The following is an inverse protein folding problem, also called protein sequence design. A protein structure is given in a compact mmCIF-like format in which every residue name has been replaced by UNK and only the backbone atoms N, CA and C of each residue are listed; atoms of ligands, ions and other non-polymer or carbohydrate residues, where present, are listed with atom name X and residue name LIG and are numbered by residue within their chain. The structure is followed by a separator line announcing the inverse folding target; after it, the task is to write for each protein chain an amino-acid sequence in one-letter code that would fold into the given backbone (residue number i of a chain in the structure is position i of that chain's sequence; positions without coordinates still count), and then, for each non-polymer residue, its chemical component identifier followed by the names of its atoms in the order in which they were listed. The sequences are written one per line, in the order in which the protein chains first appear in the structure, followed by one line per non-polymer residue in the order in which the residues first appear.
data_IF_535664721758
#
_entry.id   IF_535664721758
#
_cell.length_a   1.000
_cell.length_b   1.000
_cell.length_c   1.000
_cell.angle_alpha   90.00
_cell.angle_beta   90.00
_cell.angle_gamma   90.00
#
_symmetry.space_group_name_H-M   'P 1'
#
loop_
_entity.id
_entity.type
_entity.pdbx_description
1 polymer ?
#
# COMPACT_ATOMS: atom_id res chain seq x y z
N UNK A 1 -3.25 32.81 8.94
CA UNK A 1 -3.92 31.48 9.66
C UNK A 1 -4.73 30.48 9.50
N UNK A 2 -5.33 31.04 8.46
CA UNK A 2 -6.10 30.14 7.51
C UNK A 2 -5.51 29.27 6.06
N UNK A 3 -4.37 29.12 5.64
CA UNK A 3 -3.24 28.34 5.42
C UNK A 3 -2.70 27.33 6.12
N UNK A 4 -2.35 27.22 7.04
CA UNK A 4 -1.59 26.68 7.71
C UNK A 4 -2.51 25.19 8.58
N UNK A 5 -4.18 25.86 8.92
CA UNK A 5 -4.67 24.65 9.22
C UNK A 5 -5.91 23.86 7.91
N UNK A 6 -5.09 24.26 6.56
CA UNK A 6 -5.64 23.38 5.81
C UNK A 6 -4.65 22.33 5.48
N UNK A 7 -3.40 22.74 5.79
CA UNK A 7 -2.28 21.85 5.32
C UNK A 7 -2.08 20.58 6.58
N UNK A 8 -2.59 21.02 7.94
CA UNK A 8 -2.81 20.17 8.93
C UNK A 8 -3.56 19.18 8.71
N UNK A 9 -4.87 19.71 8.72
CA UNK A 9 -5.97 18.93 7.82
C UNK A 9 -5.72 17.89 7.10
N UNK A 10 -5.19 18.31 6.32
CA UNK A 10 -4.61 17.03 5.12
C UNK A 10 -3.55 16.37 4.99
N UNK A 11 -2.81 16.75 6.13
CA UNK A 11 -2.20 15.57 6.83
C UNK A 11 -2.46 14.32 7.70
N UNK A 12 -3.44 15.16 8.43
CA UNK A 12 -4.20 14.30 9.30
C UNK A 12 -5.24 12.95 9.09
N UNK A 13 -5.64 13.74 7.88
CA UNK A 13 -6.62 12.81 6.94
C UNK A 13 -5.55 11.72 6.65
N UNK A 14 -4.73 12.04 5.54
CA UNK A 14 -3.56 11.23 5.02
C UNK A 14 -3.10 9.85 5.73
N UNK A 15 -2.74 10.71 7.29
CA UNK A 15 -1.93 9.54 8.01
C UNK A 15 -2.52 8.74 9.06
N UNK A 16 -3.94 9.06 8.97
CA UNK A 16 -4.83 8.25 9.81
C UNK A 16 -6.24 7.28 9.10
N UNK A 17 -6.59 8.67 8.63
CA UNK A 17 -8.22 8.10 7.90
C UNK A 17 -7.75 7.04 6.80
N UNK A 18 -6.95 7.32 6.14
CA UNK A 18 -7.00 6.15 4.81
C UNK A 18 -6.44 4.85 5.28
N UNK A 19 -5.32 4.50 5.96
CA UNK A 19 -5.02 3.27 6.36
C UNK A 19 -6.28 2.52 7.66
N UNK A 20 -6.89 3.67 8.18
CA UNK A 20 -8.25 3.14 8.91
C UNK A 20 -9.28 2.73 7.74
N UNK A 21 -9.21 3.53 6.50
CA UNK A 21 -10.07 2.89 5.46
C UNK A 21 -9.65 1.67 4.84
N UNK A 22 -8.50 1.83 4.39
CA UNK A 22 -7.61 0.13 3.98
C UNK A 22 -7.55 -1.41 5.05
N UNK A 23 -7.87 -0.99 6.42
CA UNK A 23 -8.46 -1.84 7.18
C UNK A 23 -9.93 -2.49 7.42
N UNK A 24 -10.67 -1.50 7.12
CA UNK A 24 -12.42 -1.26 6.65
C UNK A 24 -12.37 -1.95 5.84
N UNK A 25 -11.65 -1.97 4.37
CA UNK A 25 -12.14 -2.38 2.99
C UNK A 25 -11.71 -3.71 2.90
N UNK A 26 -10.75 -4.37 3.47
CA UNK A 26 -9.42 -5.30 3.61
C UNK A 26 -10.71 -5.89 4.26
N UNK A 27 -10.75 -5.72 5.25
CA UNK A 27 -11.86 -6.57 6.27
C UNK A 27 -13.03 -6.76 5.81
N UNK A 28 -13.91 -6.07 4.68
CA UNK A 28 -15.30 -6.27 4.28
C UNK A 28 -14.77 -7.42 2.67
N UNK A 29 -13.35 -7.14 2.26
CA UNK A 29 -12.75 -7.88 1.16
C UNK A 29 -13.11 -9.40 1.68
N UNK A 30 -12.23 -9.66 2.51
CA UNK A 30 -11.81 -10.86 3.43
C UNK A 30 -13.25 -12.09 3.23
N UNK A 31 -14.68 -10.89 3.89
CA UNK A 31 -15.81 -11.54 4.27
C UNK A 31 -16.44 -12.14 3.38
N UNK A 32 -16.55 -11.00 1.87
CA UNK A 32 -16.90 -11.16 0.84
C UNK A 32 -16.44 -12.20 0.18
N UNK A 33 -15.10 -12.28 -0.28
CA UNK A 33 -14.30 -13.22 -0.58
C UNK A 33 -14.60 -14.89 0.23
N UNK A 34 -14.73 -14.92 1.35
CA UNK A 34 -15.29 -16.08 1.54
C UNK A 34 -16.32 -16.24 1.75
N UNK A 35 -17.30 -15.50 1.76
CA UNK A 35 -19.01 -15.58 1.16
C UNK A 35 -18.97 -16.21 0.12
N UNK A 36 -18.58 -15.58 -0.62
CA UNK A 36 -18.78 -15.42 -2.22
C UNK A 36 -17.92 -17.27 -2.85
N UNK A 37 -16.92 -17.47 -2.29
CA UNK A 37 -16.31 -19.14 -2.48
C UNK A 37 -16.60 -20.25 -1.12
N UNK A 38 -17.57 -19.60 -0.52
CA UNK A 38 -18.19 -20.75 0.47
C UNK A 38 -18.98 -22.52 -0.14
N UNK A 39 -19.14 -22.05 -1.34
CA UNK A 39 -19.93 -23.24 -2.15
C UNK A 39 -18.86 -24.15 -2.89
N UNK A 40 -17.41 -23.61 -3.13
CA UNK A 40 -16.34 -23.77 -4.04
C UNK A 40 -15.67 -24.48 -2.99
N UNK A 41 -15.33 -26.38 -3.28
CA UNK A 41 -14.64 -27.16 -2.85
C UNK A 41 -13.19 -26.66 -2.27
N UNK A 42 -12.68 -27.19 -1.08
CA UNK A 42 -11.45 -26.41 -0.48
C UNK A 42 -10.44 -26.35 -1.48
N UNK A 43 -10.01 -27.31 -1.93
CA UNK A 43 -9.02 -27.39 -2.79
C UNK A 43 -8.92 -26.60 -4.19
N UNK A 44 -9.81 -26.11 -5.02
CA UNK A 44 -9.85 -25.43 -6.19
C UNK A 44 -10.19 -24.12 -5.44
N UNK A 45 -10.46 -23.94 -4.12
CA UNK A 45 -10.47 -22.66 -3.49
C UNK A 45 -8.98 -22.01 -3.24
N UNK A 46 -8.12 -22.99 -2.99
CA UNK A 46 -7.24 -22.60 -2.57
C UNK A 46 -6.19 -22.18 -3.52
N UNK A 47 -6.22 -23.11 -4.76
CA UNK A 47 -5.61 -22.66 -5.59
C UNK A 47 -6.19 -21.33 -6.05
N UNK A 48 -7.37 -21.14 -6.72
CA UNK A 48 -8.40 -20.03 -7.12
C UNK A 48 -7.66 -18.58 -6.34
N UNK A 49 -7.32 -18.92 -4.90
CA UNK A 49 -7.09 -17.52 -4.39
C UNK A 49 -5.53 -17.27 -3.94
N UNK A 50 -4.73 -18.61 -4.85
CA UNK A 50 -3.06 -18.35 -4.68
C UNK A 50 -3.12 -17.79 -5.97
N UNK A 51 -3.18 -18.19 -7.28
CA UNK A 51 -3.54 -17.42 -8.38
C UNK A 51 -4.07 -16.02 -8.76
N UNK A 52 -5.11 -15.63 -7.83
CA UNK A 52 -5.75 -14.37 -8.04
C UNK A 52 -4.70 -13.68 -6.83
N UNK A 53 -3.98 -14.35 -5.87
CA UNK A 53 -3.15 -13.33 -5.31
C UNK A 53 -1.73 -12.75 -5.88
N UNK A 54 -1.56 -14.05 -6.45
CA UNK A 54 -0.48 -13.64 -7.79
C UNK A 54 -0.56 -12.40 -8.70
N UNK A 55 -1.70 -12.48 -9.16
CA UNK A 55 -1.82 -11.22 -9.53
C UNK A 55 -2.19 -9.91 -9.35
N UNK A 56 -3.06 -10.39 -8.07
CA UNK A 56 -2.91 -8.84 -7.16
C UNK A 56 -1.78 -8.01 -6.49
N UNK A 57 -0.75 -9.06 -6.33
CA UNK A 57 0.44 -9.04 -6.06
C UNK A 57 1.47 -7.88 -7.04
N UNK A 58 1.21 -8.43 -8.61
CA UNK A 58 1.59 -7.93 -9.26
C UNK A 58 1.11 -5.99 -9.19
N UNK A 59 -0.67 -6.50 -9.11
CA UNK A 59 -1.32 -4.49 -9.21
C UNK A 59 -0.47 -3.96 -7.84
N UNK A 60 -0.74 -4.82 -6.41
CA UNK A 60 0.04 -3.87 -5.58
C UNK A 60 1.53 -3.44 -5.74
N UNK A 61 2.33 -3.76 -6.69
CA UNK A 61 4.08 -3.67 -7.50
C UNK A 61 3.50 -2.59 -7.66
N UNK A 62 2.64 -2.12 -9.20
CA UNK A 62 2.72 -1.55 -9.93
C UNK A 62 1.75 0.10 -8.80
N UNK A 63 0.80 -0.56 -8.53
CA UNK A 63 0.72 0.18 -7.10
C UNK A 63 1.45 1.54 -6.71
N UNK A 64 2.55 0.39 -5.72
CA UNK A 64 3.12 1.00 -4.72
C UNK A 64 4.64 1.51 -5.49
N UNK A 65 4.88 0.79 -6.63
CA UNK A 65 5.82 1.70 -7.57
C UNK A 65 5.51 3.14 -7.99
N UNK A 66 4.52 3.22 -8.76
CA UNK A 66 4.12 4.23 -8.91
C UNK A 66 3.91 5.60 -7.97
N UNK A 67 3.15 5.77 -7.04
CA UNK A 67 2.91 6.24 -5.87
C UNK A 67 4.35 6.45 -4.93
N UNK A 68 5.12 5.71 -5.15
CA UNK A 68 6.21 6.27 -4.54
C UNK A 68 7.21 6.50 -5.45
N UNK A 69 7.58 6.45 -6.42
CA UNK A 69 8.28 7.19 -7.88
C UNK A 69 7.80 8.34 -7.70
N UNK A 70 6.55 8.94 -8.44
CA UNK A 70 6.38 9.87 -8.13
C UNK A 70 6.23 11.28 -7.36
N UNK A 71 6.58 10.91 -5.63
CA UNK A 71 6.93 11.63 -4.81
C UNK A 71 8.11 11.95 -5.12
N UNK A 72 9.51 10.91 -5.19
CA UNK A 72 10.39 11.32 -5.75
C UNK A 72 10.98 12.13 -6.59
N UNK A 73 10.21 11.71 -7.57
CA UNK A 73 10.31 12.50 -9.65
C UNK A 73 9.77 14.01 -8.55
N UNK A 74 8.79 14.17 -8.13
CA UNK A 74 8.15 15.36 -7.57
C UNK A 74 9.23 16.44 -6.91
N UNK A 75 9.96 15.62 -6.26
CA UNK A 75 10.93 16.52 -5.36
C UNK A 75 12.05 17.08 -6.32
N UNK A 76 12.58 15.84 -7.12
CA UNK A 76 13.71 16.52 -8.08
C UNK A 76 13.33 17.21 -8.54
N UNK A 77 12.40 17.26 -9.50
CA UNK A 77 11.42 18.13 -10.67
C UNK A 77 11.28 19.44 -9.93
N UNK A 78 10.97 19.85 -8.94
CA UNK A 78 11.21 21.24 -7.91
C UNK A 78 12.19 21.74 -7.61
N UNK A 79 13.37 20.89 -7.45
CA UNK A 79 14.41 21.23 -7.19
C UNK A 79 15.30 21.71 -8.81
N UNK A 80 15.03 21.22 -9.71
CA UNK A 80 15.35 21.58 -11.21
C UNK A 80 14.74 22.91 -11.33
N UNK A 81 13.50 22.76 -11.15
CA UNK A 81 12.65 24.07 -11.50
C UNK A 81 13.09 25.33 -10.90
N UNK A 82 13.49 25.07 -9.18
CA UNK A 82 14.28 26.16 -8.28
C UNK A 82 15.56 26.38 -8.13
N UNK A 83 16.31 25.75 -8.94
CA UNK A 83 17.39 26.08 -9.82
C UNK A 83 17.68 26.94 -11.38
N UNK A 84 16.31 27.13 -11.61
CA UNK A 84 16.33 27.47 -12.91
C UNK A 84 16.84 26.86 -14.52
N UNK A 85 17.03 25.28 -14.09
CA UNK A 85 17.12 24.59 -14.97
C UNK A 85 16.37 24.17 -16.15
N UNK A 86 15.19 23.76 -15.47
CA UNK A 86 13.66 23.84 -16.03
C UNK A 86 12.65 24.93 -15.80
N UNK A 87 11.84 24.85 -16.98
CA UNK A 87 10.26 25.86 -16.73
C UNK A 87 9.65 25.44 -15.54
N UNK A 88 8.92 25.90 -15.16
CA UNK A 88 7.98 25.70 -13.99
C UNK A 88 6.54 24.90 -14.48
N UNK A 89 6.42 25.08 -16.06
CA UNK A 89 5.43 24.16 -16.47
C UNK A 89 6.17 23.17 -17.01
N UNK A 90 7.34 22.73 -17.25
CA UNK A 90 7.69 21.75 -17.75
C UNK A 90 7.31 19.95 -17.41
N UNK A 91 7.13 19.01 -18.17
CA UNK A 91 7.08 17.98 -18.05
C UNK A 91 8.31 17.50 -16.92
N UNK A 92 8.15 16.36 -16.89
CA UNK A 92 9.74 15.45 -15.74
C UNK A 92 9.86 14.95 -16.41
N UNK A 93 11.58 15.35 -16.64
CA UNK A 93 12.49 14.96 -17.26
C UNK A 93 12.52 13.30 -17.67
N UNK A 94 12.89 12.99 -18.75
CA UNK A 94 12.72 11.52 -18.62
C UNK A 94 13.91 10.76 -18.14
N UNK A 95 15.35 10.93 -17.89
CA UNK A 95 15.97 10.99 -17.24
C UNK A 95 16.08 10.36 -15.70
N UNK A 96 14.68 11.91 -15.37
CA UNK A 96 14.50 12.00 -13.71
C UNK A 96 13.80 10.58 -13.83
N UNK A 97 12.52 10.10 -14.42
CA UNK A 97 11.81 8.82 -14.48
C UNK A 97 12.51 7.50 -14.41
N UNK A 98 13.27 7.28 -15.21
CA UNK A 98 14.28 5.87 -15.40
C UNK A 98 15.25 5.94 -14.04
N UNK A 99 15.98 6.95 -13.47
CA UNK A 99 16.82 7.29 -12.46
C UNK A 99 15.99 6.61 -11.09
N UNK A 100 14.99 7.55 -11.32
CA UNK A 100 13.59 7.26 -9.87
C UNK A 100 13.53 5.53 -10.38
N UNK A 101 12.90 5.29 -11.30
CA UNK A 101 12.26 3.64 -11.21
C UNK A 101 13.70 3.09 -11.05
N UNK A 102 14.43 3.13 -11.15
CA UNK A 102 15.87 2.38 -10.94
C UNK A 102 16.19 2.26 -9.86
N UNK A 103 16.56 3.48 -9.09
CA UNK A 103 16.61 3.43 -7.61
C UNK A 103 15.94 2.39 -7.02
N UNK A 104 14.43 2.84 -6.94
CA UNK A 104 13.20 2.40 -6.44
C UNK A 104 13.38 0.76 -6.43
N UNK A 105 13.43 -0.06 -7.81
CA UNK A 105 13.54 -0.77 -8.19
C UNK A 105 14.52 -2.07 -7.18
N UNK A 106 15.98 -1.33 -7.70
CA UNK A 106 17.40 -1.56 -6.59
C UNK A 106 17.18 -1.51 -5.14
N UNK A 107 16.47 -0.15 -4.38
CA UNK A 107 16.20 -0.42 -3.14
C UNK A 107 15.57 -1.38 -2.51
N UNK A 108 14.01 -1.44 -3.36
CA UNK A 108 13.37 -2.87 -3.28
C UNK A 108 13.65 -4.12 -3.05
N UNK A 109 14.56 -4.03 -3.86
CA UNK A 109 15.44 -5.75 -4.12
C UNK A 109 16.20 -5.78 -2.67
N UNK A 110 16.97 -4.70 -2.18
CA UNK A 110 18.32 -4.83 -1.50
C UNK A 110 17.24 -5.14 -0.12
N UNK A 111 16.25 -4.10 0.13
CA UNK A 111 15.91 -3.97 1.54
C UNK A 111 14.27 -4.38 1.54
N UNK A 112 13.47 -5.29 0.49
CA UNK A 112 12.46 -5.79 1.05
C UNK A 112 12.32 -7.00 1.41
N UNK A 113 13.45 -8.00 1.87
CA UNK A 113 13.45 -9.01 2.98
C UNK A 113 13.33 -8.40 4.14
N UNK A 114 13.56 -7.35 4.87
CA UNK A 114 12.94 -7.37 6.03
C UNK A 114 11.40 -6.92 6.22
N UNK A 115 10.91 -6.35 5.53
CA UNK A 115 9.60 -6.20 5.08
C UNK A 115 8.61 -7.18 5.18
N UNK A 116 9.23 -8.48 3.72
CA UNK A 116 8.57 -9.32 4.08
C UNK A 116 8.38 -10.35 4.86
N UNK A 117 9.37 -10.32 5.91
CA UNK A 117 9.63 -11.12 7.19
C UNK A 117 8.53 -10.81 8.32
N UNK A 118 8.61 -8.81 8.41
CA UNK A 118 7.84 -8.34 9.47
C UNK A 118 6.24 -8.90 8.82
N UNK A 119 5.83 -7.98 7.94
CA UNK A 119 4.37 -8.21 7.19
C UNK A 119 3.78 -9.29 7.05
N UNK A 120 4.80 -10.30 6.52
CA UNK A 120 3.79 -11.84 5.80
C UNK A 120 4.09 -12.48 7.18
N UNK A 121 4.93 -12.75 8.08
CA UNK A 121 5.01 -13.28 9.04
C UNK A 121 4.89 -13.02 10.45
N UNK A 122 5.19 -12.13 10.60
CA UNK A 122 5.37 -10.61 12.47
C UNK A 122 3.84 -10.32 12.41
N UNK A 123 3.22 -9.74 11.36
CA UNK A 123 1.38 -9.53 11.37
C UNK A 123 0.53 -10.26 12.25
N UNK A 124 0.58 -11.08 11.14
CA UNK A 124 -1.00 -12.09 11.49
C UNK A 124 -0.08 -13.40 10.42
N UNK A 125 -1.04 -14.77 10.68
CA UNK A 125 -0.77 -15.62 9.75
C UNK A 125 -1.50 -15.47 9.05
N UNK A 126 -1.16 -15.06 7.76
CA UNK A 126 -1.80 -14.71 6.45
C UNK A 126 -2.57 -15.74 5.64
N UNK A 127 -3.51 -16.38 5.27
CA UNK A 127 -3.74 -17.18 3.99
C UNK A 127 -4.41 -16.79 3.25
N UNK A 128 -4.43 -17.59 1.96
CA UNK A 128 -4.45 -17.07 0.29
C UNK A 128 -5.28 -16.48 0.23
N UNK A 129 -6.92 -16.33 0.62
CA UNK A 129 -7.81 -15.90 0.97
C UNK A 129 -7.49 -14.36 1.34
N UNK A 130 -6.86 -14.07 2.62
CA UNK A 130 -6.22 -13.06 3.05
C UNK A 130 -5.42 -12.00 2.43
N UNK A 131 -4.43 -12.90 2.01
CA UNK A 131 -3.60 -12.54 1.06
C UNK A 131 -3.92 -11.82 -0.06
N UNK A 132 -5.41 -12.45 -0.81
CA UNK A 132 -5.81 -11.59 -1.94
C UNK A 132 -6.39 -10.30 -1.66
N UNK A 133 -7.32 -10.87 -0.48
CA UNK A 133 -7.99 -9.82 -0.28
C UNK A 133 -7.52 -8.51 0.41
N UNK A 134 -6.18 -8.56 1.23
CA UNK A 134 -5.15 -7.38 1.64
C UNK A 134 -4.96 -6.71 0.84
N UNK A 135 -4.11 -7.56 -0.72
CA UNK A 135 -3.30 -6.89 -1.81
C UNK A 135 -4.14 -6.08 -2.48
N UNK A 136 -5.38 -6.60 -2.90
CA UNK A 136 -6.30 -6.26 -3.96
C UNK A 136 -7.10 -4.59 -3.18
N UNK A 137 -7.09 -4.37 -1.94
CA UNK A 137 -7.64 -3.82 -1.06
C UNK A 137 -6.51 -2.57 -1.08
N UNK A 138 -5.69 -2.96 -0.53
CA UNK A 138 -4.29 -2.06 -0.66
C UNK A 138 -3.76 -1.41 -2.22
N UNK A 139 -4.14 -1.99 -3.53
CA UNK A 139 -4.05 -1.48 -4.41
C UNK A 139 -5.21 -0.50 -5.11
N UNK A 140 -6.22 -0.86 -4.74
CA UNK A 140 -7.42 0.03 -4.82
C UNK A 140 -7.40 1.30 -4.10
N UNK A 141 -6.68 0.96 -2.63
CA UNK A 141 -6.88 2.57 -1.92
C UNK A 141 -5.73 3.45 -2.69
N UNK A 142 -4.51 2.86 -2.91
CA UNK A 142 -3.11 3.11 -3.42
C UNK A 142 -3.54 3.77 -4.80
N UNK A 143 -4.10 3.33 -6.03
CA UNK A 143 -4.36 3.84 -7.02
C UNK A 143 -5.26 4.61 -6.83
N UNK A 144 -6.62 4.19 -6.10
CA UNK A 144 -7.25 5.92 -6.02
C UNK A 144 -6.96 6.73 -5.24
N UNK A 145 -5.97 6.81 -4.96
CA UNK A 145 -5.45 8.15 -3.75
C UNK A 145 -4.64 8.53 -4.85
N UNK A 146 -3.60 7.91 -5.80
CA UNK A 146 -2.96 8.43 -6.62
C UNK A 146 -3.94 9.39 -7.64
N UNK A 147 -4.40 8.92 -8.59
CA UNK A 147 -5.55 9.22 -9.08
C UNK A 147 -6.11 11.15 -8.84
N UNK A 148 -6.40 10.58 -7.18
CA UNK A 148 -7.09 11.84 -6.49
C UNK A 148 -5.75 12.84 -5.88
N UNK A 149 -4.20 12.95 -6.51
CA UNK A 149 -3.39 13.98 -5.86
C UNK A 149 -2.83 13.69 -4.90
N UNK A 150 -3.59 11.96 -3.51
CA UNK A 150 -3.33 12.25 -2.36
C UNK A 150 -2.06 10.88 -2.04
N UNK A 151 -0.93 12.22 -1.95
CA UNK A 151 0.50 11.29 -1.76
C UNK A 151 0.25 10.13 -0.08
N UNK A 152 0.05 8.98 -0.48
CA UNK A 152 0.09 8.05 0.71
C UNK A 152 1.00 7.43 0.98
N UNK A 153 1.02 7.24 2.59
CA UNK A 153 2.24 5.99 2.47
C UNK A 153 2.02 4.87 2.54
N UNK A 154 2.36 4.07 1.77
CA UNK A 154 1.83 2.34 0.76
C UNK A 154 2.08 1.36 2.19
N UNK A 155 3.39 1.91 3.07
CA UNK A 155 3.51 0.88 4.20
C UNK A 155 2.27 1.11 4.86
N UNK A 156 1.75 1.94 5.22
CA UNK A 156 0.54 2.13 6.32
C UNK A 156 -0.98 1.93 5.57
N UNK A 157 -1.49 1.94 4.32
CA UNK A 157 -2.47 1.55 3.93
C UNK A 157 -1.63 -0.10 4.01
N UNK A 158 -0.66 -1.03 3.36
CA UNK A 158 -0.43 -2.04 3.61
C UNK A 158 -0.40 -2.86 4.81
N UNK A 159 -0.19 -2.23 6.01
CA UNK A 159 -0.24 -2.67 7.23
C UNK A 159 -1.68 -2.79 7.75
N UNK A 160 -2.28 -1.75 7.56
CA UNK A 160 -4.30 -1.50 7.93
C UNK A 160 -4.54 -2.14 6.91
N UNK A 161 -4.42 -2.98 5.79
CA UNK A 161 -5.26 -4.28 4.81
C UNK A 161 -4.99 -5.25 5.76
N UNK A 162 -3.69 -5.72 5.60
CA UNK A 162 -2.89 -6.76 6.55
C UNK A 162 -4.11 -6.94 8.64
N UNK A 163 -3.66 -6.05 8.56
CA UNK A 163 -4.52 -6.24 10.07
C UNK A 163 -6.00 -6.30 9.98
N UNK A 164 -6.28 -5.57 8.88
CA UNK A 164 -7.62 -5.39 8.70
C UNK A 164 -8.35 -6.94 8.41
N UNK A 165 -7.45 -7.82 7.61
CA UNK A 165 -8.29 -9.37 7.30
C UNK A 165 -7.91 -10.12 7.97
N UNK A 166 -6.85 -9.50 9.21
CA UNK A 166 -6.16 -10.89 10.24
C UNK A 166 -7.76 -10.69 11.48
N UNK A 167 -7.91 -9.11 11.79
CA UNK A 167 -9.27 -8.87 12.45
C UNK A 167 -10.62 -9.60 11.87
N UNK A 168 -10.85 -9.25 10.68
CA UNK A 168 -11.77 -10.15 10.21
C UNK A 168 -12.10 -11.58 10.28
N UNK A 169 -11.21 -12.37 10.72
CA UNK A 169 -10.63 -13.35 10.46
C UNK A 169 -10.98 -14.56 12.02
N UNK A 170 -12.01 -14.57 12.29
CA UNK A 170 -12.54 -15.58 13.36
C UNK A 170 -11.44 -16.40 13.88
N UNK A 171 -10.93 -16.11 15.14
CA UNK A 171 -10.24 -17.27 15.61
C UNK A 171 -8.21 -16.85 15.73
N UNK A 172 -8.11 -15.98 14.81
CA UNK A 172 -6.49 -15.58 14.10
C UNK A 172 -6.38 -14.21 15.22
N UNK A 173 -5.09 -14.67 15.58
CA UNK A 173 -5.05 -13.37 16.73
C UNK A 173 -3.94 -12.96 15.82
N UNK A 174 -4.26 -11.46 15.61
CA UNK A 174 -3.19 -10.37 15.24
C UNK A 174 -2.10 -9.96 16.15
N UNK A 175 -0.72 -10.11 15.91
CA UNK A 175 0.00 -9.76 17.04
C UNK A 175 0.08 -8.23 16.98
N UNK A 176 -0.40 -7.83 18.15
CA UNK A 176 -1.26 -6.61 18.32
C UNK A 176 0.38 -5.62 19.11
N UNK A 177 1.84 -6.06 19.51
CA UNK A 177 2.66 -5.91 19.66
C UNK A 177 3.83 -5.67 18.69
N UNK A 178 3.55 -6.14 17.41
CA UNK A 178 4.54 -6.13 16.12
C UNK A 178 3.38 -5.59 15.35
N UNK A 179 2.01 -5.53 14.96
CA UNK A 179 1.04 -3.67 15.02
C UNK A 179 1.43 -2.74 15.90
N UNK A 180 1.95 -2.54 16.87
CA UNK A 180 2.12 -1.05 17.94
C UNK A 180 3.65 -0.92 17.76
N UNK A 181 4.30 -1.63 16.89
CA UNK A 181 5.85 -1.03 16.83
C UNK A 181 5.96 -0.81 15.36
N UNK A 182 5.15 -1.00 14.65
CA UNK A 182 4.86 -0.63 13.39
C UNK A 182 4.30 0.95 12.94
N UNK A 183 3.21 0.52 14.02
CA UNK A 183 2.32 2.37 14.49
C UNK A 183 3.27 3.24 14.95
N UNK A 184 4.29 2.71 16.01
CA UNK A 184 5.34 3.67 16.40
C UNK A 184 6.68 4.12 16.14
N UNK A 185 6.99 3.42 14.99
CA UNK A 185 7.95 3.72 13.83
C UNK A 185 6.73 4.53 13.00
N UNK A 186 6.26 5.01 12.91
CA UNK A 186 5.43 5.92 12.14
C UNK A 186 5.82 7.35 12.63
#
# INVERSE_FOLDING_TARGET
RRRHTRFRNVTGVQTCALPILALLVAGLATVVSRAATSRVDDGARTIGMRVGQIGASGLQSIAHGTNDAQKTMGIITLALVANGSIAADAAVPTWVIWTCALAMALGTFIGGWRIIRTMGHGLTHIDPTQGFAAQMSSSVVLLTSSHLGLPLSTTYVATGSVVGTGVATRGRKVHWNVAGRVVAAW
#
